data_IF_091053971616
#
_entry.id   IF_091053971616
#
_cell.length_a   1.000
_cell.length_b   1.000
_cell.length_c   1.000
_cell.angle_alpha   90.00
_cell.angle_beta   90.00
_cell.angle_gamma   90.00
#
_symmetry.space_group_name_H-M   'P 1'
#
loop_
_entity.id
_entity.type
_entity.pdbx_description
1 polymer ?
#
# COMPACT_ATOMS: atom_id res chain seq x y z
N UNK A 1 -17.80 1.61 -9.30
CA UNK A 1 -17.80 0.66 -7.83
C UNK A 1 -17.14 1.15 -7.39
N UNK A 2 -17.48 1.48 -5.96
CA UNK A 2 -16.42 1.68 -4.85
C UNK A 2 -15.67 0.32 -4.86
N UNK A 3 -14.57 0.30 -4.49
CA UNK A 3 -13.25 -0.51 -3.42
C UNK A 3 -14.26 -1.41 -2.79
N UNK A 4 -14.70 -0.49 -1.62
CA UNK A 4 -15.35 -1.13 -0.66
C UNK A 4 -16.63 -2.09 -0.98
N UNK A 5 -17.04 -1.62 -2.15
CA UNK A 5 -18.61 -2.26 -2.88
C UNK A 5 -18.30 -3.77 -3.48
N UNK A 6 -17.42 -3.57 -3.97
CA UNK A 6 -16.00 -5.26 -4.62
C UNK A 6 -15.63 -5.95 -3.44
N UNK A 7 -14.96 -5.57 -2.63
CA UNK A 7 -14.66 -5.82 -1.57
C UNK A 7 -15.88 -6.92 -0.63
N UNK A 8 -16.85 -6.28 -0.80
CA UNK A 8 -18.60 -7.08 0.31
C UNK A 8 -19.44 -7.53 -1.04
N UNK A 9 -19.03 -7.31 -2.48
CA UNK A 9 -20.00 -7.53 -3.20
C UNK A 9 -19.53 -9.80 -3.54
N UNK A 10 -18.29 -9.89 -2.89
CA UNK A 10 -17.89 -11.51 -3.74
C UNK A 10 -18.23 -12.10 -2.64
N UNK A 11 -18.49 -13.23 -3.76
CA UNK A 11 -19.41 -14.87 -3.34
C UNK A 11 -17.83 -15.43 -2.92
N UNK A 12 -16.36 -15.28 -2.78
CA UNK A 12 -15.06 -15.93 -2.74
C UNK A 12 -14.49 -14.46 -2.37
N UNK A 13 -13.74 -15.34 -1.67
CA UNK A 13 -12.23 -13.61 -1.32
C UNK A 13 -11.45 -13.04 -2.70
N UNK A 14 -11.69 -11.75 -2.38
CA UNK A 14 -11.17 -10.94 -3.45
C UNK A 14 -10.01 -10.60 -4.02
N UNK A 15 -9.35 -11.05 -4.92
CA UNK A 15 -7.94 -10.65 -5.59
C UNK A 15 -7.83 -9.55 -5.88
N UNK A 16 -6.76 -8.76 -4.93
CA UNK A 16 -6.12 -7.85 -5.50
C UNK A 16 -4.64 -7.57 -5.85
N UNK A 17 -3.84 -6.60 -6.37
CA UNK A 17 -2.34 -6.49 -5.86
C UNK A 17 -2.10 -5.13 -6.23
N UNK A 18 -0.55 -4.94 -5.97
CA UNK A 18 -0.11 -3.29 -6.21
C UNK A 18 1.21 -3.31 -6.70
N UNK A 19 1.26 -2.30 -7.29
CA UNK A 19 1.97 -1.83 -8.35
C UNK A 19 3.19 -0.89 -8.47
N UNK A 20 3.93 -0.78 -8.92
CA UNK A 20 5.12 0.46 -8.29
C UNK A 20 4.87 0.98 -10.11
N UNK A 21 5.13 2.24 -10.11
CA UNK A 21 5.53 3.38 -11.01
C UNK A 21 6.91 2.90 -11.70
N UNK A 22 7.03 3.02 -13.19
CA UNK A 22 8.09 2.91 -13.51
C UNK A 22 9.22 3.29 -13.05
N UNK A 23 10.69 3.23 -13.05
CA UNK A 23 11.93 3.76 -13.29
C UNK A 23 11.88 5.19 -14.18
N UNK A 24 12.25 6.06 -13.90
CA UNK A 24 12.85 7.10 -14.32
C UNK A 24 13.80 6.97 -15.54
N UNK A 25 13.24 7.02 -17.20
CA UNK A 25 13.78 6.27 -18.24
C UNK A 25 13.63 4.79 -18.50
N UNK A 26 13.01 4.45 -17.93
CA UNK A 26 12.41 3.08 -18.01
C UNK A 26 10.60 3.29 -18.78
N UNK A 27 10.19 2.45 -19.59
CA UNK A 27 8.83 2.39 -20.06
C UNK A 27 8.40 1.54 -19.25
N UNK A 28 7.06 1.47 -19.31
CA UNK A 28 5.55 1.33 -18.97
C UNK A 28 5.32 -0.61 -18.97
N UNK A 29 6.23 -0.76 -20.19
CA UNK A 29 6.22 -2.46 -20.28
C UNK A 29 6.07 -3.43 -19.51
N UNK A 30 6.90 -3.44 -18.71
CA UNK A 30 7.22 -4.06 -17.56
C UNK A 30 6.03 -3.84 -16.24
N UNK A 31 5.19 -3.22 -16.09
CA UNK A 31 4.16 -2.95 -15.36
C UNK A 31 2.78 -3.72 -16.07
N UNK A 32 2.61 -3.42 -17.62
CA UNK A 32 1.80 -4.22 -18.47
C UNK A 32 2.00 -5.60 -18.54
N UNK A 33 2.71 -5.76 -18.36
CA UNK A 33 3.26 -7.73 -18.37
C UNK A 33 2.83 -8.20 -17.12
N UNK A 34 2.55 -6.97 -15.94
CA UNK A 34 2.76 -7.92 -14.30
C UNK A 34 1.17 -7.90 -14.71
N UNK A 35 0.47 -6.79 -14.99
CA UNK A 35 -0.91 -6.65 -14.89
C UNK A 35 -1.41 -8.28 -15.97
N UNK A 36 -1.04 -7.78 -17.12
CA UNK A 36 -1.38 -9.23 -18.28
C UNK A 36 -1.33 -10.42 -17.63
N UNK A 37 0.10 -10.43 -16.60
CA UNK A 37 0.18 -11.75 -15.70
C UNK A 37 -0.61 -12.16 -14.67
N UNK A 38 -1.48 -11.26 -14.06
CA UNK A 38 -2.13 -11.15 -13.00
C UNK A 38 -3.68 -11.14 -13.03
N UNK A 39 -4.46 -10.32 -14.35
CA UNK A 39 -5.23 -10.21 -15.02
C UNK A 39 -6.05 -11.78 -14.54
N UNK A 40 -5.53 -12.56 -15.14
CA UNK A 40 -6.09 -13.86 -15.17
C UNK A 40 -6.72 -14.31 -14.26
N UNK A 41 -6.55 -13.85 -12.87
CA UNK A 41 -7.46 -13.82 -12.06
C UNK A 41 -8.42 -13.03 -11.50
N UNK A 42 -8.74 -12.08 -12.39
CA UNK A 42 -9.99 -11.17 -12.03
C UNK A 42 -9.53 -10.33 -10.78
N UNK A 43 -8.82 -9.67 -10.98
CA UNK A 43 -8.05 -8.85 -9.39
C UNK A 43 -9.69 -7.57 -9.92
N UNK A 44 -10.03 -7.27 -8.64
CA UNK A 44 -11.16 -6.54 -8.70
C UNK A 44 -10.60 -4.76 -8.26
N UNK A 45 -9.58 -4.42 -8.14
CA UNK A 45 -8.73 -3.76 -7.63
C UNK A 45 -7.39 -3.27 -8.02
N UNK A 46 -6.48 -2.47 -8.28
CA UNK A 46 -4.97 -2.38 -8.69
C UNK A 46 -4.84 -1.25 -7.94
N UNK A 47 -3.88 -1.48 -6.41
CA UNK A 47 -3.05 -0.37 -5.95
C UNK A 47 -1.56 -0.20 -6.55
N UNK A 48 -1.61 1.28 -6.71
CA UNK A 48 -0.49 1.96 -7.41
C UNK A 48 -0.08 2.63 -6.35
N UNK A 49 1.76 2.58 -5.96
CA UNK A 49 2.08 3.26 -5.23
C UNK A 49 2.93 4.64 -5.30
N UNK A 50 2.62 5.63 -4.50
CA UNK A 50 3.25 7.06 -4.79
C UNK A 50 4.59 6.40 -3.97
N UNK A 51 5.41 7.84 -4.61
CA UNK A 51 7.11 7.66 -3.87
C UNK A 51 7.45 9.24 -3.51
N UNK A 52 7.69 9.42 -2.27
CA UNK A 52 8.26 10.90 -2.32
C UNK A 52 9.25 11.22 -3.25
N UNK A 53 9.29 12.87 -3.67
CA UNK A 53 10.19 13.25 -4.10
C UNK A 53 11.45 13.16 -3.09
N UNK A 54 12.67 12.90 -3.38
CA UNK A 54 14.05 12.59 -2.72
C UNK A 54 14.74 13.72 -2.40
N UNK A 55 15.22 14.64 -1.17
CA UNK A 55 15.95 15.66 -1.69
C UNK A 55 17.47 14.62 -1.59
N UNK A 56 18.39 15.25 -2.62
CA UNK A 56 20.18 14.73 -2.43
C UNK A 56 20.77 15.83 -2.26
N UNK A 57 21.88 15.54 -1.31
CA UNK A 57 22.84 16.55 -1.36
C UNK A 57 23.80 16.64 -1.96
N UNK A 58 24.22 17.02 -3.21
CA UNK A 58 25.03 16.89 -3.74
C UNK A 58 26.39 17.19 -3.50
N UNK A 59 27.77 17.13 -2.80
CA UNK A 59 28.60 18.04 -2.43
C UNK A 59 29.52 18.12 -3.54
N UNK A 60 29.37 19.78 -3.54
CA UNK A 60 30.02 20.56 -4.47
C UNK A 60 31.16 20.94 -4.41
N UNK A 61 32.06 20.56 -3.52
CA UNK A 61 33.57 20.55 -3.15
C UNK A 61 33.82 22.17 -2.24
N UNK A 62 34.42 22.36 -1.65
CA UNK A 62 34.70 23.49 -0.13
C UNK A 62 33.58 23.77 0.52
N UNK A 63 33.37 22.37 1.19
CA UNK A 63 32.38 22.36 2.02
C UNK A 63 30.83 22.87 1.62
N UNK A 64 30.48 23.48 -0.02
CA UNK A 64 29.26 23.70 -0.40
C UNK A 64 28.26 22.18 -0.76
N UNK A 65 27.17 22.16 -0.73
CA UNK A 65 26.64 21.13 -0.48
C UNK A 65 25.19 22.29 -1.51
N UNK A 66 24.57 21.24 -2.37
CA UNK A 66 23.62 21.49 -3.32
C UNK A 66 22.45 20.66 -2.69
N UNK A 67 21.40 21.33 -2.50
CA UNK A 67 20.32 20.33 -2.60
C UNK A 67 19.15 19.83 -3.60
N UNK A 68 19.29 19.05 -4.26
CA UNK A 68 18.93 18.82 -5.54
C UNK A 68 16.93 17.83 -5.38
N UNK A 69 16.93 17.70 -5.82
CA UNK A 69 15.09 17.55 -5.63
C UNK A 69 14.86 16.29 -6.59
N UNK A 70 15.36 15.19 -6.40
CA UNK A 70 15.42 13.89 -7.60
C UNK A 70 13.51 13.25 -7.16
N UNK A 71 13.29 13.08 -8.47
CA UNK A 71 11.91 12.09 -8.28
C UNK A 71 12.68 11.18 -9.47
N UNK A 72 12.16 10.10 -9.03
CA UNK A 72 12.99 8.52 -9.79
C UNK A 72 12.36 8.02 -10.28
N UNK A 73 10.45 8.47 -10.32
CA UNK A 73 9.35 7.71 -10.93
C UNK A 73 8.53 8.57 -11.87
N UNK A 74 7.75 8.25 -12.62
CA UNK A 74 6.67 9.35 -13.25
C UNK A 74 5.47 9.50 -12.00
N UNK A 75 4.84 10.56 -12.20
CA UNK A 75 3.74 10.80 -11.62
C UNK A 75 2.64 9.83 -11.46
N UNK A 76 2.35 8.79 -9.97
CA UNK A 76 1.33 8.13 -9.96
C UNK A 76 0.05 8.71 -10.74
N UNK A 77 -0.18 9.48 -10.93
CA UNK A 77 -1.33 10.17 -11.56
C UNK A 77 -1.66 9.57 -12.71
N UNK A 78 -0.79 9.77 -13.54
CA UNK A 78 -1.00 9.23 -14.56
C UNK A 78 -0.50 8.25 -15.28
N UNK A 79 0.29 7.66 -14.73
CA UNK A 79 0.14 5.84 -14.38
C UNK A 79 -1.09 5.39 -14.40
N UNK A 80 -1.79 5.36 -12.93
CA UNK A 80 -3.10 5.73 -12.91
C UNK A 80 -3.75 6.09 -13.76
N UNK A 81 -4.06 6.50 -14.64
CA UNK A 81 -5.13 7.20 -15.82
C UNK A 81 -4.49 5.98 -17.18
N UNK A 82 -3.14 5.85 -17.39
CA UNK A 82 -2.68 5.08 -18.48
C UNK A 82 -3.19 3.57 -18.60
N UNK A 83 -3.36 2.74 -16.81
CA UNK A 83 -3.64 1.67 -16.46
C UNK A 83 -5.05 1.40 -16.15
N UNK A 84 -6.32 2.49 -15.99
CA UNK A 84 -7.62 2.05 -15.45
C UNK A 84 -7.81 2.58 -17.42
N UNK A 85 -7.76 2.90 -18.17
CA UNK A 85 -8.25 2.89 -19.43
C UNK A 85 -7.66 1.80 -19.98
N UNK A 86 -6.28 1.33 -19.97
CA UNK A 86 -6.22 0.28 -20.80
C UNK A 86 -6.88 -0.73 -20.29
N UNK A 87 -7.20 -1.34 -18.90
CA UNK A 87 -7.35 -2.42 -18.53
C UNK A 87 -8.86 -2.35 -18.08
N UNK A 88 -9.32 -1.27 -17.75
CA UNK A 88 -11.09 -1.23 -17.28
C UNK A 88 -10.92 -1.60 -16.01
N UNK A 89 -9.93 -1.78 -14.76
CA UNK A 89 -9.91 -2.52 -13.59
C UNK A 89 -9.81 -0.58 -13.14
N UNK A 90 -10.19 -0.97 -11.82
CA UNK A 90 -10.48 0.15 -10.62
C UNK A 90 -8.98 0.21 -10.20
N UNK A 91 -8.47 1.31 -10.31
CA UNK A 91 -6.75 1.81 -9.89
C UNK A 91 -7.52 2.65 -8.44
N UNK A 92 -6.16 2.49 -7.29
CA UNK A 92 -6.39 3.13 -6.00
C UNK A 92 -4.94 3.54 -5.91
N UNK A 93 -4.39 4.66 -6.35
CA UNK A 93 -3.53 5.07 -6.29
C UNK A 93 -3.47 5.93 -4.45
N UNK A 94 -2.23 5.42 -4.56
CA UNK A 94 -1.54 5.87 -2.73
C UNK A 94 -1.58 7.60 -3.05
N UNK A 95 -2.13 7.93 -1.90
CA UNK A 95 -1.63 9.36 -1.44
C UNK A 95 -0.90 9.70 -0.39
N UNK A 96 -0.24 10.43 -0.04
CA UNK A 96 0.85 10.68 0.66
C UNK A 96 0.97 11.79 1.42
N UNK A 97 1.12 12.10 2.96
CA UNK A 97 1.73 13.07 3.50
C UNK A 97 3.24 13.37 3.21
N UNK A 98 3.51 12.46 2.97
CA UNK A 98 5.45 12.72 2.35
C UNK A 98 6.03 13.33 1.40
N UNK A 99 6.23 14.27 1.62
CA UNK A 99 6.79 14.81 0.12
C UNK A 99 5.69 15.54 -0.67
N UNK A 100 4.94 16.03 0.16
CA UNK A 100 3.68 16.51 -0.47
C UNK A 100 3.16 17.88 0.37
N UNK A 101 3.35 19.05 -0.25
CA UNK A 101 2.34 20.11 0.73
C UNK A 101 0.88 19.92 0.50
N UNK A 102 -0.14 20.60 1.01
CA UNK A 102 -1.60 20.55 1.07
C UNK A 102 -1.98 21.10 -0.23
N UNK A 103 -1.13 22.32 -0.76
CA UNK A 103 -1.64 22.44 -1.87
C UNK A 103 -1.18 21.30 -3.07
N UNK A 104 -0.50 20.95 -2.85
CA UNK A 104 0.34 19.58 -3.94
C UNK A 104 -0.96 18.23 -3.96
N UNK A 105 -1.20 18.63 -2.42
CA UNK A 105 -2.37 17.17 -2.70
C UNK A 105 -3.68 17.61 -3.29
N UNK A 106 -3.64 18.60 -3.05
CA UNK A 106 -5.33 19.43 -3.72
C UNK A 106 -5.08 19.33 -4.89
N UNK A 107 -3.89 19.37 -5.70
CA UNK A 107 -3.85 19.17 -7.26
C UNK A 107 -4.02 18.31 -7.68
N UNK A 108 -3.38 17.18 -6.98
CA UNK A 108 -3.64 16.01 -7.22
C UNK A 108 -4.87 15.09 -7.18
N UNK A 109 -5.46 15.35 -6.15
CA UNK A 109 -7.20 15.24 -5.95
C UNK A 109 -8.06 15.64 -7.09
N UNK A 110 -7.76 16.87 -7.53
CA UNK A 110 -8.46 17.75 -8.76
C UNK A 110 -7.91 16.75 -9.73
N UNK A 111 -6.94 16.11 -10.43
CA UNK A 111 -6.53 15.97 -11.53
C UNK A 111 -7.01 14.01 -11.34
N UNK A 112 -6.86 13.36 -10.35
CA UNK A 112 -7.37 12.26 -10.21
C UNK A 112 -9.44 11.81 -10.11
N UNK A 113 -10.03 13.60 -9.50
CA UNK A 113 -11.31 13.19 -9.77
C UNK A 113 -11.75 13.18 -11.45
N UNK A 114 -10.92 14.57 -12.03
CA UNK A 114 -10.96 14.21 -13.39
C UNK A 114 -11.04 13.06 -14.05
N UNK A 115 -9.95 12.53 -13.59
CA UNK A 115 -9.90 11.15 -14.27
C UNK A 115 -10.49 10.26 -14.08
N UNK A 116 -11.76 10.38 -13.28
CA UNK A 116 -12.97 9.20 -12.79
C UNK A 116 -12.12 8.17 -11.90
N UNK A 117 -10.98 8.76 -11.53
CA UNK A 117 -9.97 8.04 -10.36
C UNK A 117 -10.81 8.26 -8.91
N UNK A 118 -11.55 7.46 -8.10
CA UNK A 118 -11.96 8.27 -6.82
C UNK A 118 -12.02 7.33 -5.53
N UNK A 119 -11.16 6.07 -6.24
CA UNK A 119 -10.79 5.15 -4.95
C UNK A 119 -9.49 5.30 -4.60
N UNK A 120 -8.88 5.92 -3.50
CA UNK A 120 -7.12 5.91 -2.88
C UNK A 120 -6.61 5.32 -2.03
N UNK A 121 -5.61 5.20 -1.83
CA UNK A 121 -5.35 4.68 -0.31
C UNK A 121 -4.57 5.77 0.54
N UNK A 122 -5.36 6.17 1.80
CA UNK A 122 -4.34 6.95 2.53
C UNK A 122 -3.08 6.77 3.02
N UNK A 123 -2.20 7.38 3.04
CA UNK A 123 -1.29 7.29 3.46
C UNK A 123 -0.08 8.07 4.50
N UNK A 124 0.24 8.14 5.55
CA UNK A 124 1.32 8.84 6.03
C UNK A 124 2.84 8.82 4.95
N UNK A 125 3.20 7.83 4.70
CA UNK A 125 4.75 7.93 3.51
C UNK A 125 5.75 7.67 4.54
N UNK A 126 6.79 7.46 4.58
CA UNK A 126 8.19 7.36 4.88
C UNK A 126 8.88 8.79 5.20
N UNK A 127 9.56 8.74 6.28
CA UNK A 127 10.56 9.81 6.44
C UNK A 127 11.74 9.65 5.19
N UNK A 128 12.20 10.56 5.16
CA UNK A 128 13.15 10.40 4.26
C UNK A 128 14.87 9.61 5.48
N UNK A 129 15.66 9.23 4.33
CA UNK A 129 16.41 7.94 4.41
C UNK A 129 17.75 8.47 5.85
N UNK A 130 17.67 10.00 5.50
CA UNK A 130 18.90 10.63 6.46
C UNK A 130 18.08 11.36 7.83
N UNK A 131 16.61 11.38 7.95
CA UNK A 131 15.93 11.24 8.94
C UNK A 131 16.08 11.13 10.07
N UNK A 132 15.86 11.21 11.09
CA UNK A 132 15.46 10.36 12.53
C UNK A 132 14.09 10.02 12.68
N UNK A 133 13.13 11.02 12.01
CA UNK A 133 11.74 11.01 12.32
C UNK A 133 11.12 11.42 11.27
N UNK A 134 9.89 11.53 10.74
CA UNK A 134 9.19 11.72 9.92
C UNK A 134 9.36 13.16 10.06
N UNK A 135 9.19 14.21 9.13
CA UNK A 135 9.36 15.78 8.89
C UNK A 135 8.34 15.96 7.48
N UNK A 136 6.95 16.86 7.80
CA UNK A 136 6.83 17.07 6.51
C UNK A 136 7.14 18.04 5.44
N UNK A 137 6.53 18.06 4.35
CA UNK A 137 7.63 18.97 3.40
C UNK A 137 6.57 20.29 3.71
N UNK A 138 7.16 21.57 3.98
CA UNK A 138 6.28 23.03 3.93
C UNK A 138 5.37 22.90 5.03
N UNK A 139 4.05 23.03 4.68
CA UNK A 139 2.87 23.02 5.69
C UNK A 139 2.01 21.95 5.28
N UNK A 140 2.72 20.58 4.79
CA UNK A 140 2.50 19.24 3.93
C UNK A 140 1.93 18.75 5.67
N UNK A 141 1.15 17.50 6.00
CA UNK A 141 0.81 17.08 6.92
C UNK A 141 1.65 16.19 8.00
N UNK A 142 1.34 15.88 9.30
CA UNK A 142 2.24 15.13 10.22
C UNK A 142 1.56 13.42 9.81
N UNK A 143 0.70 13.44 9.94
CA UNK A 143 -0.15 12.30 10.38
C UNK A 143 -1.18 11.76 8.92
N UNK A 144 -1.56 10.58 8.30
CA UNK A 144 -2.64 10.17 7.23
C UNK A 144 -4.04 10.90 7.75
N UNK A 145 -4.35 11.40 9.36
CA UNK A 145 -5.74 11.67 9.56
C UNK A 145 -5.73 12.97 9.30
N UNK A 146 -5.08 13.95 8.96
CA UNK A 146 -5.11 15.38 8.50
C UNK A 146 -5.21 15.30 6.99
N UNK A 147 -4.68 14.13 6.48
CA UNK A 147 -4.84 14.05 4.91
C UNK A 147 -6.05 13.57 4.39
N UNK A 148 -6.92 12.73 5.58
CA UNK A 148 -7.87 12.22 5.75
C UNK A 148 -8.78 13.61 5.34
N UNK A 149 -9.34 14.19 6.97
CA UNK A 149 -9.37 15.58 6.68
C UNK A 149 -9.33 16.43 5.39
N UNK A 150 -8.09 16.66 5.08
CA UNK A 150 -8.45 17.24 4.00
C UNK A 150 -9.29 17.06 2.77
N UNK A 151 -9.36 15.14 2.30
CA UNK A 151 -10.11 14.86 1.60
C UNK A 151 -11.30 14.84 1.94
N UNK A 152 -11.33 14.68 3.12
CA UNK A 152 -13.12 15.09 3.30
C UNK A 152 -13.88 16.01 3.36
N UNK A 153 -13.05 16.99 3.51
CA UNK A 153 -13.18 18.61 2.78
C UNK A 153 -13.36 18.93 1.31
N UNK A 154 -12.48 18.32 0.64
CA UNK A 154 -12.54 18.32 -0.69
C UNK A 154 -13.83 17.56 -1.35
N UNK A 155 -14.07 16.54 -0.70
CA UNK A 155 -15.70 15.77 -0.95
C UNK A 155 -16.74 16.47 -0.69
N UNK A 156 -16.79 17.85 0.37
CA UNK A 156 -17.76 18.57 0.92
C UNK A 156 -17.50 19.81 0.08
N UNK A 157 -16.59 20.00 -0.72
CA UNK A 157 -16.86 21.22 -1.62
C UNK A 157 -15.65 22.13 -1.20
N UNK A 158 -14.63 22.38 -0.27
CA UNK A 158 -14.11 23.22 0.55
C UNK A 158 -12.54 22.52 0.10
N UNK A 159 -11.92 23.61 -0.11
CA UNK A 159 -9.95 23.75 -0.87
C UNK A 159 -9.79 24.27 0.53
N UNK A 160 -8.25 23.95 0.50
CA UNK A 160 -7.27 23.79 1.25
C UNK A 160 -7.41 25.57 2.45
N UNK A 161 -7.46 25.89 1.20
CA UNK A 161 -7.80 27.94 1.48
C UNK A 161 -8.70 27.94 1.96
N UNK A 162 -9.58 27.63 2.17
CA UNK A 162 -11.02 27.71 2.61
C UNK A 162 -12.42 28.25 1.71
N UNK A 163 -11.83 28.39 0.31
CA UNK A 163 -12.57 28.77 -0.77
C UNK A 163 -14.05 27.53 -1.14
N UNK A 164 -14.46 27.64 -1.63
CA UNK A 164 -15.82 26.42 -2.21
C UNK A 164 -15.47 26.46 -3.73
N UNK A 165 -16.02 24.66 -3.81
CA UNK A 165 -16.09 24.65 -4.96
C UNK A 165 -17.20 23.39 -5.28
N UNK A 166 -17.92 23.70 -6.46
CA UNK A 166 -19.11 22.50 -6.93
C UNK A 166 -18.68 21.05 -6.73
N UNK A 167 -19.37 20.73 -5.69
CA UNK A 167 -19.65 19.22 -5.44
C UNK A 167 -19.78 18.41 -6.33
N UNK A 168 -18.49 17.25 -6.72
CA UNK A 168 -18.62 16.35 -8.18
C UNK A 168 -19.76 15.16 -7.63
N UNK A 169 -20.45 14.61 -8.27
CA UNK A 169 -21.30 13.63 -7.90
C UNK A 169 -20.50 12.31 -7.48
N UNK A 170 -19.30 12.24 -7.60
CA UNK A 170 -18.20 11.25 -7.48
C UNK A 170 -17.68 11.50 -6.40
N UNK A 171 -17.44 11.36 -5.25
CA UNK A 171 -16.86 11.70 -3.57
C UNK A 171 -15.57 10.49 -4.14
N UNK A 172 -14.44 11.47 -3.52
CA UNK A 172 -13.53 10.17 -3.19
C UNK A 172 -13.75 8.82 -1.81
N UNK A 173 -13.46 7.57 -2.23
CA UNK A 173 -13.81 6.59 -1.10
C UNK A 173 -11.93 6.08 -1.02
N UNK A 174 -11.81 5.86 0.17
CA UNK A 174 -10.15 5.36 0.56
C UNK A 174 -10.12 4.32 1.85
N UNK A 175 -9.36 3.51 1.72
CA UNK A 175 -8.28 2.80 2.81
C UNK A 175 -7.74 3.43 3.16
N UNK A 176 -6.68 2.71 4.26
CA UNK A 176 -5.63 3.02 5.04
C UNK A 176 -5.32 2.15 5.24
N UNK A 177 -3.46 2.28 5.83
CA UNK A 177 -2.72 1.53 6.07
C UNK A 177 -3.00 0.93 7.54
N UNK A 178 -2.74 -0.52 8.34
CA UNK A 178 -2.67 -1.35 9.30
C UNK A 178 -1.81 -1.74 9.58
N UNK A 179 -0.96 -2.40 10.76
CA UNK A 179 0.50 -2.94 10.97
C UNK A 179 0.31 -4.15 12.21
N UNK A 180 0.09 -5.78 11.46
CA UNK A 180 -0.29 -6.57 12.31
C UNK A 180 1.07 -6.71 13.32
N UNK A 181 2.45 -6.35 13.06
CA UNK A 181 3.11 -6.56 13.95
C UNK A 181 3.67 -4.97 14.67
N UNK A 182 2.34 -3.81 14.58
CA UNK A 182 2.72 -2.66 15.04
C UNK A 182 3.62 -1.97 14.76
N UNK A 183 3.60 -0.34 14.17
CA UNK A 183 4.10 0.31 13.41
C UNK A 183 5.25 0.45 14.29
N UNK A 184 6.30 0.62 13.11
CA UNK A 184 7.84 0.77 13.61
C UNK A 184 7.97 2.02 14.85
N UNK A 185 7.23 3.02 15.00
CA UNK A 185 6.85 4.96 15.35
C UNK A 185 6.21 4.71 16.83
N UNK A 186 5.28 3.45 16.68
CA UNK A 186 3.99 3.07 18.02
C UNK A 186 4.86 3.42 18.99
N UNK A 187 4.55 3.03 20.40
CA UNK A 187 4.78 2.89 21.21
C UNK A 187 4.72 1.36 21.97
N UNK A 188 3.37 0.93 21.39
CA UNK A 188 2.92 -0.33 21.68
C UNK A 188 2.03 -0.76 20.83
N UNK A 189 1.16 -2.14 20.87
CA UNK A 189 0.22 -2.51 19.76
C UNK A 189 -1.36 -1.77 20.09
N UNK A 190 -1.77 -1.37 21.19
CA UNK A 190 -2.87 -0.92 21.49
C UNK A 190 -2.65 0.83 21.09
N UNK A 191 -2.12 1.39 21.20
CA UNK A 191 -1.38 2.82 20.38
C UNK A 191 -1.74 3.13 19.51
N UNK A 192 -1.26 1.97 18.19
CA UNK A 192 -1.48 1.61 17.04
C UNK A 192 -2.83 1.15 16.13
N UNK A 193 -3.40 0.60 17.02
CA UNK A 193 -5.05 0.23 16.85
C UNK A 193 -5.74 1.39 17.15
N UNK A 194 -5.55 2.25 18.39
CA UNK A 194 -5.85 3.40 18.82
C UNK A 194 -6.16 4.54 17.63
N UNK A 195 -4.84 4.76 16.69
CA UNK A 195 -5.20 5.22 15.33
C UNK A 195 -5.37 4.64 14.17
N UNK A 196 -5.73 3.73 14.32
CA UNK A 196 -6.13 2.59 13.36
C UNK A 196 -7.90 2.67 13.49
N UNK A 197 -8.18 2.90 14.98
CA UNK A 197 -9.97 3.04 15.05
C UNK A 197 -9.89 4.76 14.70
N UNK A 198 -8.87 5.78 15.03
CA UNK A 198 -9.11 7.32 14.38
C UNK A 198 -9.21 7.50 13.15
N UNK A 199 -8.56 6.61 11.94
CA UNK A 199 -8.33 6.73 10.76
C UNK A 199 -9.95 5.98 10.20
N UNK A 200 -10.48 4.75 10.46
CA UNK A 200 -11.71 4.56 10.83
C UNK A 200 -13.09 5.61 11.15
N UNK A 201 -12.76 6.22 12.21
CA UNK A 201 -13.83 7.11 12.29
C UNK A 201 -14.04 8.40 11.79
N UNK A 202 -12.67 8.57 10.91
CA UNK A 202 -12.50 9.40 10.01
C UNK A 202 -12.97 9.65 8.43
N UNK A 203 -13.32 8.20 8.34
CA UNK A 203 -14.43 7.67 7.38
C UNK A 203 -13.38 6.98 6.51
N UNK A 204 -12.39 6.59 7.15
CA UNK A 204 -11.92 4.93 6.25
C UNK A 204 -12.50 3.94 5.67
N UNK A 205 -13.09 3.66 4.78
CA UNK A 205 -13.50 2.06 4.48
C UNK A 205 -13.16 1.04 4.55
N UNK A 206 -12.11 0.92 4.27
CA UNK A 206 -11.07 -0.37 4.65
C UNK A 206 -9.66 0.01 4.79
N UNK A 207 -9.46 -1.11 5.63
CA UNK A 207 -7.59 -1.25 5.60
C UNK A 207 -6.95 -2.15 5.09
N UNK A 208 -5.49 -1.89 4.84
CA UNK A 208 -4.83 -3.13 4.15
C UNK A 208 -3.44 -3.11 5.17
N UNK A 209 -3.32 -4.49 5.92
CA UNK A 209 -2.25 -4.59 6.53
C UNK A 209 -0.91 -4.56 5.94
N UNK A 210 0.21 -3.97 6.49
CA UNK A 210 1.45 -4.56 6.21
C UNK A 210 1.41 -5.75 5.84
N UNK A 211 2.50 -6.36 5.27
CA UNK A 211 2.89 -7.76 4.73
C UNK A 211 3.56 -8.25 6.29
N UNK A 212 3.06 -9.65 6.43
CA UNK A 212 3.57 -10.49 7.47
C UNK A 212 3.05 -12.03 6.84
N UNK A 213 4.05 -12.69 7.83
CA UNK A 213 4.84 -14.59 7.22
C UNK A 213 3.75 -15.21 8.57
N UNK A 214 3.11 -14.83 9.33
CA UNK A 214 2.66 -15.41 10.28
C UNK A 214 1.00 -15.02 10.40
N UNK A 215 0.04 -16.01 10.26
CA UNK A 215 -1.26 -15.45 10.40
C UNK A 215 -1.44 -15.53 11.71
N UNK A 216 -1.01 -15.82 13.07
CA UNK A 216 -1.63 -15.97 14.14
C UNK A 216 -1.48 -14.21 14.69
N UNK A 217 -0.53 -13.66 14.16
CA UNK A 217 -0.12 -12.25 13.95
C UNK A 217 -1.25 -11.49 13.39
N UNK A 218 -2.14 -11.59 12.15
CA UNK A 218 -2.74 -11.29 11.66
C UNK A 218 -4.29 -11.30 12.67
N UNK A 219 -4.55 -12.49 12.60
CA UNK A 219 -5.53 -13.27 13.54
C UNK A 219 -5.66 -12.35 14.87
N UNK A 220 -5.01 -12.21 15.62
CA UNK A 220 -4.11 -11.58 17.04
C UNK A 220 -4.91 -10.20 16.65
N UNK A 221 -4.41 -9.40 15.80
CA UNK A 221 -4.04 -8.21 15.62
C UNK A 221 -5.99 -7.64 15.44
N UNK A 222 -6.50 -8.65 14.25
CA UNK A 222 -7.92 -8.53 13.79
C UNK A 222 -8.55 -8.26 15.65
N UNK A 223 -8.19 -9.79 16.13
CA UNK A 223 -9.46 -9.62 17.56
C UNK A 223 -9.21 -8.33 18.29
N UNK A 224 -7.86 -8.05 18.31
CA UNK A 224 -7.61 -6.84 19.24
C UNK A 224 -8.15 -5.73 18.67
N UNK A 225 -8.22 -5.19 17.39
CA UNK A 225 -8.41 -4.74 16.33
C UNK A 225 -10.31 -4.35 16.99
N UNK A 226 -10.89 -5.49 16.82
CA UNK A 226 -12.16 -5.48 17.04
C UNK A 226 -13.18 -4.88 18.26
N UNK A 227 -11.78 -5.34 19.03
CA UNK A 227 -12.24 -5.39 20.76
C UNK A 227 -12.06 -3.65 20.80
N UNK A 228 -11.32 -3.26 20.14
CA UNK A 228 -11.10 -1.74 20.43
C UNK A 228 -12.16 -0.53 19.47
N UNK A 229 -13.10 -1.76 18.80
CA UNK A 229 -14.29 -1.10 17.95
C UNK A 229 -14.21 -0.57 16.39
N UNK A 230 -12.97 -0.80 15.98
CA UNK A 230 -12.73 -1.07 14.39
C UNK A 230 -13.70 -2.23 13.81
N UNK A 231 -14.51 -1.84 13.20
CA UNK A 231 -15.68 -2.44 12.63
C UNK A 231 -15.51 -2.36 11.03
N UNK A 232 -14.57 -1.81 9.89
CA UNK A 232 -14.17 -1.85 9.00
C UNK A 232 -13.92 -3.26 8.47
N UNK A 233 -12.95 -3.64 7.12
CA UNK A 233 -12.94 -5.00 6.43
C UNK A 233 -11.40 -4.79 6.60
N UNK A 234 -10.38 -5.81 7.38
CA UNK A 234 -8.81 -5.46 7.51
C UNK A 234 -8.41 -6.39 6.19
N UNK A 235 -7.67 -6.23 5.31
CA UNK A 235 -7.39 -7.02 4.47
C UNK A 235 -5.98 -7.52 4.72
N UNK A 236 -5.71 -8.37 4.48
CA UNK A 236 -4.45 -9.12 4.48
C UNK A 236 -3.28 -8.83 3.36
N UNK A 237 -2.18 -7.83 3.54
CA UNK A 237 -1.35 -7.75 3.01
C UNK A 237 -0.40 -9.17 2.53
N UNK A 238 -0.10 -9.60 1.16
CA UNK A 238 0.66 -10.79 1.04
C UNK A 238 1.77 -10.26 0.60
N UNK A 239 3.23 -10.92 0.29
CA UNK A 239 4.49 -11.01 -0.30
C UNK A 239 5.17 -12.24 -0.17
N UNK A 240 4.61 -13.31 -1.14
CA UNK A 240 5.66 -14.18 -1.38
C UNK A 240 7.28 -14.09 -0.99
N UNK A 241 7.80 -15.00 0.02
CA UNK A 241 9.13 -15.01 0.17
C UNK A 241 9.92 -15.59 -1.42
N UNK A 242 11.21 -15.39 -1.35
CA UNK A 242 11.66 -15.21 -3.15
C UNK A 242 13.54 -15.45 -3.06
N UNK A 243 13.90 -14.78 -1.77
CA UNK A 243 15.35 -14.79 -2.25
C UNK A 243 15.77 -15.09 -0.80
N UNK A 244 17.28 -15.60 -0.83
CA UNK A 244 17.59 -15.49 0.34
C UNK A 244 17.92 -14.49 1.18
N UNK A 245 18.73 -13.48 0.55
CA UNK A 245 18.79 -12.22 1.20
C UNK A 245 17.69 -11.46 2.18
N UNK A 246 16.23 -11.93 1.67
CA UNK A 246 15.08 -11.89 2.12
C UNK A 246 14.82 -12.45 3.87
N UNK A 247 15.42 -12.67 3.94
CA UNK A 247 15.87 -13.45 5.35
C UNK A 247 16.38 -12.38 6.32
N UNK A 248 17.62 -11.22 6.09
CA UNK A 248 18.00 -10.28 6.76
C UNK A 248 17.11 -9.43 6.14
N UNK A 249 16.39 -9.23 5.14
CA UNK A 249 16.28 -7.67 4.32
C UNK A 249 14.74 -7.48 4.68
N UNK A 250 13.92 -8.55 4.68
CA UNK A 250 12.91 -8.41 5.31
C UNK A 250 12.37 -7.98 6.64
N UNK A 251 12.42 -8.57 7.64
CA UNK A 251 13.02 -7.73 9.10
C UNK A 251 13.39 -6.35 9.56
N UNK A 252 14.18 -5.97 9.09
CA UNK A 252 15.17 -4.75 8.83
C UNK A 252 14.38 -4.09 8.17
N UNK A 253 13.73 -3.95 6.78
CA UNK A 253 12.92 -2.80 6.14
C UNK A 253 11.36 -2.36 6.65
N UNK A 254 10.77 -3.95 6.90
CA UNK A 254 9.51 -4.09 7.23
C UNK A 254 9.28 -4.39 8.56
N UNK A 255 9.63 -4.80 9.53
CA UNK A 255 9.80 -4.81 11.35
C UNK A 255 8.74 -5.45 11.21
N UNK A 256 8.77 -6.70 10.53
CA UNK A 256 8.23 -8.20 10.52
C UNK A 256 8.96 -8.72 10.89
N UNK A 257 8.51 -10.24 11.68
CA UNK A 257 9.07 -10.90 12.57
C UNK A 257 8.86 -12.37 11.07
N UNK A 258 10.11 -13.14 10.38
CA UNK A 258 9.99 -13.96 10.11
C UNK A 258 9.73 -15.56 10.97
N UNK A 259 8.30 -16.29 10.33
CA UNK A 259 8.42 -16.86 11.57
C UNK A 259 9.83 -18.27 11.50
N UNK A 260 9.67 -18.77 12.46
CA UNK A 260 10.83 -20.27 12.70
C UNK A 260 11.22 -21.03 11.96
N UNK A 261 9.78 -21.53 11.43
CA UNK A 261 9.51 -23.18 10.57
C UNK A 261 10.29 -22.66 9.13
N UNK A 262 9.46 -21.03 8.70
CA UNK A 262 9.93 -20.69 7.24
C UNK A 262 11.48 -20.61 7.25
N UNK A 263 11.98 -20.19 8.44
CA UNK A 263 13.38 -19.24 8.48
C UNK A 263 13.98 -20.81 8.18
N UNK A 264 13.52 -21.68 9.38
CA UNK A 264 14.60 -23.13 9.18
C UNK A 264 14.47 -23.88 7.54
N UNK A 265 13.71 -23.49 7.10
CA UNK A 265 13.27 -24.59 5.70
C UNK A 265 14.05 -23.11 4.87
N UNK A 266 14.08 -22.29 4.62
CA UNK A 266 14.95 -21.40 3.57
C UNK A 266 16.37 -21.47 3.78
N UNK A 267 17.05 -21.33 5.07
CA UNK A 267 18.22 -22.05 6.03
C UNK A 267 18.61 -23.29 5.31
N UNK A 268 17.86 -24.30 4.71
CA UNK A 268 18.25 -25.67 4.30
C UNK A 268 18.17 -25.07 2.57
N UNK A 269 18.32 -23.88 1.77
CA UNK A 269 17.93 -23.36 0.38
C UNK A 269 20.13 -23.50 0.52
N UNK A 270 20.19 -23.42 -0.85
CA UNK A 270 21.30 -23.10 -1.63
C UNK A 270 21.37 -21.94 -2.54
N UNK A 271 20.25 -21.71 -3.05
CA UNK A 271 19.82 -21.18 -4.35
C UNK A 271 18.52 -20.10 -3.83
N UNK A 272 18.43 -18.92 -5.13
CA UNK A 272 16.89 -18.43 -4.80
C UNK A 272 16.20 -18.76 -5.95
N UNK A 273 16.22 -19.97 -6.10
CA UNK A 273 15.10 -20.48 -6.92
C UNK A 273 15.13 -21.73 -5.72
N UNK A 274 15.53 -22.04 -4.57
CA UNK A 274 14.62 -22.95 -3.93
C UNK A 274 14.31 -22.39 -2.79
N UNK A 275 14.71 -21.43 -2.26
CA UNK A 275 14.22 -20.05 -1.75
C UNK A 275 12.66 -19.67 -2.33
N UNK A 276 12.53 -19.43 -3.40
CA UNK A 276 11.21 -18.96 -4.17
C UNK A 276 10.38 -20.45 -4.26
N UNK A 277 10.80 -21.53 -4.32
CA UNK A 277 9.77 -22.46 -4.31
C UNK A 277 9.31 -22.82 -2.57
N UNK A 278 10.18 -22.83 -1.62
CA UNK A 278 9.75 -22.75 -0.23
C UNK A 278 8.81 -21.38 -0.19
N UNK A 279 9.18 -20.17 -0.84
CA UNK A 279 8.10 -18.95 -0.28
C UNK A 279 7.13 -19.27 -1.22
N UNK A 280 7.16 -19.61 -2.59
CA UNK A 280 5.38 -20.08 -2.61
C UNK A 280 4.73 -21.01 -2.13
N UNK A 281 5.02 -22.41 -1.83
CA UNK A 281 4.71 -23.20 -0.84
C UNK A 281 4.18 -22.66 0.57
N UNK A 282 5.07 -22.03 1.24
CA UNK A 282 4.43 -21.24 2.36
C UNK A 282 3.45 -20.01 2.39
N UNK A 283 3.18 -19.37 1.00
CA UNK A 283 2.40 -17.82 0.61
C UNK A 283 1.02 -19.11 0.49
N UNK A 284 0.95 -20.16 -0.25
CA UNK A 284 -0.12 -20.94 -0.70
C UNK A 284 -0.50 -21.36 0.82
N UNK A 285 0.30 -21.96 2.15
CA UNK A 285 -0.58 -22.30 2.63
C UNK A 285 -1.28 -21.09 3.81
N UNK A 286 -0.32 -20.11 3.50
CA UNK A 286 -1.03 -18.70 4.37
C UNK A 286 -2.06 -18.37 3.76
N UNK A 287 -2.25 -18.24 2.55
CA UNK A 287 -3.36 -17.71 1.94
C UNK A 287 -4.83 -18.62 2.17
N UNK A 288 -4.42 -19.72 2.15
CA UNK A 288 -5.38 -21.38 2.10
C UNK A 288 -5.75 -20.83 3.09
N UNK A 289 -5.41 -20.85 4.62
CA UNK A 289 -5.85 -20.57 5.99
C UNK A 289 -6.45 -19.40 6.26
N UNK A 290 -5.91 -18.36 5.50
CA UNK A 290 -6.89 -16.82 5.48
C UNK A 290 -7.85 -16.59 5.07
N UNK A 291 -7.97 -18.03 3.65
CA UNK A 291 -9.19 -17.66 3.00
C UNK A 291 -10.33 -18.65 4.09
N UNK A 292 -10.09 -19.89 4.47
CA UNK A 292 -10.43 -20.24 5.24
C UNK A 292 -10.92 -19.88 6.55
N UNK A 293 -10.62 -18.81 7.11
CA UNK A 293 -11.09 -17.97 7.89
C UNK A 293 -12.43 -16.35 7.86
N UNK A 294 -12.17 -16.66 6.32
CA UNK A 294 -13.13 -16.06 5.78
C UNK A 294 -12.73 -14.01 5.32
N UNK A 295 -11.32 -14.13 5.23
CA UNK A 295 -10.62 -12.98 4.93
C UNK A 295 -12.02 -12.46 3.31
N UNK A 296 -12.27 -11.16 3.35
CA UNK A 296 -12.79 -10.61 2.26
C UNK A 296 -12.09 -10.24 1.26
N UNK A 297 -10.49 -10.08 1.52
CA UNK A 297 -9.95 -9.35 0.08
C UNK A 297 -8.26 -10.41 0.65
N UNK A 298 -7.72 -10.64 -0.14
CA UNK A 298 -6.00 -11.26 -0.37
C UNK A 298 -5.59 -9.60 -1.33
N UNK A 299 -4.50 -9.07 -0.66
CA UNK A 299 -3.76 -7.75 -1.06
C UNK A 299 -2.20 -8.40 -1.65
N UNK A 300 -1.67 -8.11 -2.92
CA UNK A 300 -0.56 -9.00 -3.09
C UNK A 300 0.37 -8.07 -3.63
N UNK A 301 1.46 -7.51 -2.68
CA UNK A 301 2.78 -6.56 -2.97
C UNK A 301 3.64 -7.34 -4.56
N UNK A 302 3.40 -6.86 -5.32
CA UNK A 302 3.91 -7.84 -6.70
C UNK A 302 5.53 -7.18 -7.33
N UNK A 303 5.88 -6.36 -6.75
CA UNK A 303 7.54 -5.96 -7.16
C UNK A 303 7.82 -7.50 -6.23
N UNK A 304 8.58 -7.24 -7.37
CA UNK A 304 9.53 -8.71 -8.17
C UNK A 304 9.35 -9.87 -7.69
N UNK A 305 7.71 -10.02 -7.54
CA UNK A 305 7.15 -11.19 -7.20
C UNK A 305 5.93 -11.82 -7.90
N UNK A 306 5.74 -11.10 -9.14
CA UNK A 306 4.86 -11.39 -9.83
C UNK A 306 4.06 -13.15 -10.01
N UNK A 307 5.66 -13.56 -10.53
CA UNK A 307 5.69 -15.31 -11.34
C UNK A 307 5.44 -15.76 -9.80
N UNK A 308 5.94 -15.42 -8.85
CA UNK A 308 5.20 -16.43 -7.53
C UNK A 308 3.87 -16.48 -6.76
N UNK A 309 3.11 -14.96 -7.39
CA UNK A 309 2.08 -14.64 -7.02
C UNK A 309 1.12 -15.63 -8.21
N UNK A 310 1.75 -15.01 -9.53
CA UNK A 310 0.71 -16.22 -10.49
C UNK A 310 0.79 -17.80 -9.79
N UNK A 311 1.90 -17.89 -9.45
CA UNK A 311 1.87 -19.78 -9.01
C UNK A 311 0.91 -19.67 -7.50
N UNK A 312 1.27 -18.96 -6.56
CA UNK A 312 0.39 -18.97 -5.51
C UNK A 312 -1.24 -18.66 -6.37
N UNK A 313 -1.34 -17.75 -6.69
CA UNK A 313 -3.19 -17.53 -7.21
C UNK A 313 -3.81 -18.89 -8.13
N UNK A 314 -2.91 -19.54 -8.51
CA UNK A 314 -3.41 -20.62 -9.34
C UNK A 314 -4.23 -21.94 -8.37
N UNK A 315 -3.21 -22.06 -7.37
CA UNK A 315 -3.79 -23.23 -6.21
C UNK A 315 -4.83 -22.60 -5.10
N UNK A 316 -5.44 -21.22 -5.43
CA UNK A 316 -6.20 -20.43 -4.29
C UNK A 316 -7.54 -19.87 -4.95
N UNK A 317 -7.17 -19.63 -5.85
CA UNK A 317 -8.47 -19.10 -7.02
C UNK A 317 -8.78 -20.19 -7.93
#
# INVERSE_FOLDING_TARGET
>A
MKVIDLINSNEKTAFSFEILPPLKGTGIEKLYQTIDTLREFDPKYINITTHRSEYVYKDLGNGLFQRNRLRRRPGTVAVAAAIQNKYNITMVPHILCSGFTREETEYVLLDLQFLGITDLLVLRGDKAKHESSFIPVGNGYHHAVELQEQINNFNKGIFVDGSEMKVTNTPFSYGVACYPEKHEEAPNMDTDIYWLKKKMEMGAEYAVTQLFYDNRKYFDFVERARQAGVTIPIIPGIKPFKKLSQLSMIPKTFKVDLPEELTQEVLKCNTDAEAQQVGIEWCVQQCKELIAHGVPSLHFYSVGATDSIKEVAKQIY
#
